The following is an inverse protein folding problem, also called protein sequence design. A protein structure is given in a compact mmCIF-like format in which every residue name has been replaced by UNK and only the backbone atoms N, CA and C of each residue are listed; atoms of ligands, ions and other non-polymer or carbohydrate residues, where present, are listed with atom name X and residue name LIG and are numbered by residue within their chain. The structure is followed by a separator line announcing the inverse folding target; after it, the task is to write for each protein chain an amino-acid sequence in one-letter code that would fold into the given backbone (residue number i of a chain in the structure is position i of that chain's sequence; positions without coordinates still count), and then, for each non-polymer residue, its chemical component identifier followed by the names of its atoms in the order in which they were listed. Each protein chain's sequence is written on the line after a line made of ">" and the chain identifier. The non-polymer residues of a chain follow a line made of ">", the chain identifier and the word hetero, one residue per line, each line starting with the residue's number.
data_IF_163271565172
#
_entry.id   IF_163271565172
#
_cell.length_a   1.000
_cell.length_b   1.000
_cell.length_c   1.000
_cell.angle_alpha   90.00
_cell.angle_beta   90.00
_cell.angle_gamma   90.00
#
_symmetry.space_group_name_H-M   'P 1'
#
loop_
_entity.id
_entity.type
_entity.pdbx_description
1 polymer ?
#
# COMPACT_ATOMS: atom_id res chain seq x y z
N UNK A 1 -10.55 4.48 7.65
CA UNK A 1 -9.53 4.31 7.00
C UNK A 1 -9.50 3.59 5.46
N UNK A 2 -9.31 3.87 4.08
CA UNK A 2 -9.55 3.53 3.11
C UNK A 2 -8.35 2.60 2.45
N UNK A 3 -8.59 1.21 1.99
CA UNK A 3 -7.86 0.27 1.17
C UNK A 3 -7.34 1.29 -0.01
N UNK A 4 -6.24 1.78 -0.02
CA UNK A 4 -5.56 1.87 -1.26
C UNK A 4 -4.43 1.60 -2.08
N UNK A 5 -4.42 0.30 -1.71
CA UNK A 5 -3.29 -0.45 -2.11
C UNK A 5 -3.10 -2.15 -1.85
N UNK A 6 -2.99 -2.60 -2.53
CA UNK A 6 -3.19 -4.38 -2.24
C UNK A 6 -2.55 -5.04 -3.25
N UNK A 7 -1.15 -6.01 -2.64
CA UNK A 7 -0.64 -7.13 -3.64
C UNK A 7 -0.12 -8.16 -2.79
N UNK A 8 -0.22 -9.38 -3.57
CA UNK A 8 0.55 -10.65 -3.06
C UNK A 8 2.05 -10.38 -2.46
N UNK A 9 2.47 -9.19 -2.92
CA UNK A 9 4.30 -9.22 -2.59
C UNK A 9 4.50 -8.18 -1.22
N UNK A 10 4.64 -9.05 0.18
CA UNK A 10 4.29 -8.09 1.12
C UNK A 10 5.39 -6.43 1.00
N UNK A 11 7.12 -7.15 0.71
CA UNK A 11 7.85 -6.18 0.12
C UNK A 11 7.22 -5.22 -0.52
N UNK A 12 6.47 -5.17 -1.96
CA UNK A 12 5.96 -4.32 -2.39
C UNK A 12 5.11 -3.16 -1.73
N UNK A 13 3.82 -3.55 -0.41
CA UNK A 13 3.22 -2.70 0.10
C UNK A 13 3.89 -2.10 1.43
N UNK A 14 5.19 -2.86 1.33
CA UNK A 14 6.20 -1.94 2.62
C UNK A 14 6.84 -0.78 1.84
N UNK A 15 6.98 -1.03 0.37
CA UNK A 15 8.03 0.19 0.31
C UNK A 15 6.60 1.50 -0.47
N UNK A 16 5.94 0.94 -0.98
CA UNK A 16 4.63 1.98 -0.52
C UNK A 16 4.33 2.27 0.58
N UNK A 17 3.98 1.94 1.23
CA UNK A 17 4.15 2.56 2.95
C UNK A 17 4.75 3.09 3.10
N UNK A 18 6.27 2.77 3.36
CA UNK A 18 7.64 3.90 3.30
C UNK A 18 7.45 4.94 2.90
N UNK A 19 7.18 5.00 1.65
CA UNK A 19 6.85 5.87 0.42
C UNK A 19 5.92 7.17 1.05
N UNK A 20 4.60 6.97 1.60
CA UNK A 20 3.53 7.25 1.79
C UNK A 20 4.09 7.99 3.33
N UNK A 21 4.82 7.63 4.08
CA UNK A 21 4.63 7.91 5.14
C UNK A 21 6.36 8.90 5.15
N UNK A 22 6.98 9.27 4.39
CA UNK A 22 8.20 9.70 3.94
C UNK A 22 7.67 11.23 3.54
N UNK A 23 6.11 11.30 2.87
CA UNK A 23 5.22 11.83 2.55
C UNK A 23 4.21 12.43 3.41
N UNK A 24 4.92 12.39 4.87
CA UNK A 24 3.78 12.79 5.71
C UNK A 24 2.68 12.01 5.71
N UNK A 25 1.85 11.25 4.90
CA UNK A 25 0.91 10.33 5.15
C UNK A 25 1.25 9.04 6.44
N UNK A 26 0.22 8.62 7.12
CA UNK A 26 0.17 7.85 8.33
C UNK A 26 -0.62 6.39 7.24
N UNK A 27 0.36 5.46 6.81
CA UNK A 27 -0.55 4.01 6.60
C UNK A 27 -0.76 2.84 7.08
N UNK A 28 -1.46 2.16 7.42
CA UNK A 28 -1.81 1.13 7.96
C UNK A 28 -1.11 -0.27 6.87
N UNK A 29 -0.83 -1.00 7.18
CA UNK A 29 -0.89 -2.45 6.44
C UNK A 29 -1.47 -3.69 7.24
N UNK A 30 -2.34 -4.50 6.54
CA UNK A 30 -2.71 -5.08 6.62
C UNK A 30 -2.42 -6.27 5.95
N UNK A 31 -1.66 -7.34 6.83
CA UNK A 31 -1.07 -8.81 6.11
C UNK A 31 -2.13 -9.83 6.15
N UNK A 32 -2.86 -10.64 4.84
CA UNK A 32 -3.85 -11.23 5.14
C UNK A 32 -3.38 -12.89 4.66
N UNK A 33 -1.96 -12.69 4.39
CA UNK A 33 -1.00 -14.05 4.63
C UNK A 33 -0.85 -15.00 5.90
N UNK A 34 -1.55 -14.51 7.02
CA UNK A 34 -1.41 -15.07 8.04
C UNK A 34 -1.68 -16.63 8.29
N UNK A 35 -3.01 -16.68 7.34
CA UNK A 35 -3.79 -17.99 7.68
C UNK A 35 -3.49 -18.63 6.86
N UNK A 36 -2.84 -20.24 7.94
CA UNK A 36 -2.43 -21.37 7.33
C UNK A 36 -3.19 -21.78 5.80
N UNK A 37 -4.62 -21.47 5.94
CA UNK A 37 -5.07 -22.07 4.70
C UNK A 37 -5.48 -20.89 3.96
N UNK A 38 -4.62 -20.08 3.61
CA UNK A 38 -4.57 -18.76 2.58
C UNK A 38 -3.40 -18.86 2.52
N UNK A 39 -3.01 -19.71 1.02
CA UNK A 39 -1.58 -19.18 0.56
C UNK A 39 -1.62 -17.96 -0.48
N UNK A 40 -2.96 -17.62 -0.77
CA UNK A 40 -3.78 -16.24 -1.70
C UNK A 40 -3.92 -15.56 -1.04
N UNK A 41 -3.51 -15.24 0.09
CA UNK A 41 -3.92 -13.88 0.55
C UNK A 41 -2.90 -12.61 0.45
N UNK A 42 -3.81 -11.46 0.45
CA UNK A 42 -2.77 -10.18 0.29
C UNK A 42 -2.43 -9.20 1.13
N UNK A 43 -1.94 -8.22 0.64
CA UNK A 43 -1.33 -7.86 1.86
C UNK A 43 -1.71 -6.13 1.24
N UNK A 44 -2.79 -5.92 2.15
CA UNK A 44 -3.87 -4.53 1.84
C UNK A 44 -3.16 -3.01 3.09
N UNK A 45 -3.03 -2.25 1.81
CA UNK A 45 -2.55 -0.77 2.66
C UNK A 45 -3.74 0.08 2.44
N UNK A 46 -4.00 0.80 4.02
CA UNK A 46 -4.99 1.61 4.81
C UNK A 46 -4.02 2.92 4.79
N UNK A 47 -4.85 3.91 4.12
CA UNK A 47 -5.26 5.26 4.40
C UNK A 47 -6.19 6.16 5.22
N UNK A 48 -6.30 7.04 5.64
CA UNK A 48 -7.05 8.52 6.10
C UNK A 48 -7.88 8.39 4.69
N UNK A 49 -9.03 8.74 5.06
CA UNK A 49 -10.01 9.02 3.74
C UNK A 49 -9.46 10.14 3.48
N UNK A 50 -8.98 11.09 3.91
CA UNK A 50 -9.43 12.74 3.16
C UNK A 50 -7.31 12.21 2.91
N UNK A 51 -6.07 11.75 3.11
CA UNK A 51 -5.26 11.46 2.29
C UNK A 51 -4.95 10.70 1.10
N UNK A 52 -6.80 10.04 0.80
CA UNK A 52 -6.76 8.93 -0.40
C UNK A 52 -6.22 9.87 -1.80
N UNK A 53 -6.65 10.76 -2.02
CA UNK A 53 -6.68 11.45 -3.03
C UNK A 53 -5.02 11.49 -3.57
N UNK A 54 -4.13 12.03 -2.41
CA UNK A 54 -3.08 12.45 -2.35
C UNK A 54 -2.19 10.86 -2.67
N UNK A 55 -2.03 10.48 -2.01
CA UNK A 55 -1.79 8.65 -1.71
C UNK A 55 -2.03 8.02 -2.77
N UNK A 56 -3.45 7.92 -3.63
CA UNK A 56 -2.85 7.09 -4.90
C UNK A 56 -2.43 8.41 -5.75
N UNK A 57 -2.17 9.17 -5.86
CA UNK A 57 -1.69 10.02 -6.79
C UNK A 57 0.19 9.57 -6.79
N UNK A 58 0.50 9.27 -5.16
CA UNK A 58 1.80 9.11 -5.26
C UNK A 58 2.35 7.98 -5.49
N UNK A 59 1.34 6.89 -5.06
CA UNK A 59 1.56 5.88 -5.68
C UNK A 59 1.57 5.49 -7.36
N UNK A 60 1.15 6.39 -8.22
CA UNK A 60 0.84 6.54 -9.33
C UNK A 60 2.09 6.93 -10.17
N UNK A 61 2.36 7.47 -9.49
CA UNK A 61 3.78 8.39 -9.44
C UNK A 61 4.95 7.61 -9.99
N UNK A 62 4.89 7.02 -8.31
CA UNK A 62 6.21 6.29 -8.14
C UNK A 62 6.08 4.69 -8.90
N UNK A 63 4.92 4.11 -9.81
CA UNK A 63 4.87 3.15 -10.53
C UNK A 63 5.09 4.03 -11.96
N UNK A 64 5.07 4.77 -12.13
CA UNK A 64 5.54 5.43 -13.54
C UNK A 64 7.26 5.39 -13.89
N UNK A 65 7.45 5.84 -12.67
CA UNK A 65 8.78 5.56 -12.39
C UNK A 65 9.67 4.41 -12.62
N UNK A 66 9.22 3.89 -12.34
CA UNK A 66 9.54 2.33 -12.39
C UNK A 66 9.47 1.67 -14.08
N UNK A 67 8.84 2.39 -14.32
CA UNK A 67 8.11 1.59 -16.00
C UNK A 67 9.06 2.59 -17.28
N UNK A 68 9.77 3.93 -16.32
CA UNK A 68 10.47 4.79 -17.34
C UNK A 68 11.65 3.97 -17.57
#
# INVERSE_FOLDING_TARGET
>A
MINIFNSANPIEVEIIKQMLEENNITAVMLNKQDSSYNMFGSVDLYVKKENQTIALQLIKEQHNERNA
#
